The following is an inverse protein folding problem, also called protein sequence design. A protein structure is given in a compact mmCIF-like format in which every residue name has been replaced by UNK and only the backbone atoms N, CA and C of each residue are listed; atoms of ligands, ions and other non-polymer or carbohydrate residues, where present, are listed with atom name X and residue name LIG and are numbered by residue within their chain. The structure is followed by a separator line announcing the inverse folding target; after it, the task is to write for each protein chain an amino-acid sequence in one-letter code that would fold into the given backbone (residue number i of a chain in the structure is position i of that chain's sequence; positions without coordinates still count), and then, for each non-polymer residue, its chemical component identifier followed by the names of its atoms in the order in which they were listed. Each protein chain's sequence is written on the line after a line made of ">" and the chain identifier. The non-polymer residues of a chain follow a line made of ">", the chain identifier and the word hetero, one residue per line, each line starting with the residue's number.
data_IF_477897362306
#
_entry.id   IF_477897362306
#
_cell.length_a   1.000
_cell.length_b   1.000
_cell.length_c   1.000
_cell.angle_alpha   90.00
_cell.angle_beta   90.00
_cell.angle_gamma   90.00
#
_symmetry.space_group_name_H-M   'P 1'
#
loop_
_entity.id
_entity.type
_entity.pdbx_description
1 polymer ?
#
# COMPACT_ATOMS: atom_id res chain seq x y z
N UNK A 1 14.41 -16.70 5.49
CA UNK A 1 14.13 -15.60 4.18
C UNK A 1 15.39 -15.07 4.18
N UNK A 2 15.29 -14.37 2.49
CA UNK A 2 16.47 -13.84 1.68
C UNK A 2 16.54 -12.74 2.83
N UNK A 3 17.36 -12.10 3.12
CA UNK A 3 17.75 -10.42 3.85
C UNK A 3 18.75 -9.58 2.54
N UNK A 4 18.35 -8.60 2.70
CA UNK A 4 19.47 -7.34 2.60
C UNK A 4 20.62 -7.98 2.00
N UNK A 5 21.06 -8.25 3.14
CA UNK A 5 22.45 -8.41 3.53
C UNK A 5 23.41 -10.03 2.08
N UNK A 6 22.09 -10.97 1.96
CA UNK A 6 22.31 -11.75 1.10
C UNK A 6 22.51 -11.47 -0.74
N UNK A 7 21.61 -10.12 -0.73
CA UNK A 7 21.73 -9.56 -2.12
C UNK A 7 22.69 -9.14 -2.14
N UNK A 8 23.20 -7.72 -1.13
CA UNK A 8 24.23 -7.33 -0.99
C UNK A 8 25.46 -7.65 -1.59
N UNK A 9 25.87 -8.88 -0.35
CA UNK A 9 26.95 -9.94 -0.45
C UNK A 9 26.93 -10.56 -2.21
N UNK A 10 26.09 -11.36 -2.62
CA UNK A 10 26.25 -11.16 -3.97
C UNK A 10 26.07 -10.65 -5.15
N UNK A 11 25.57 -9.25 -4.46
CA UNK A 11 26.11 -8.02 -6.17
C UNK A 11 27.43 -7.99 -6.02
N UNK A 12 27.94 -7.76 -4.43
CA UNK A 12 29.53 -7.33 -4.60
C UNK A 12 30.16 -8.65 -5.02
N UNK A 13 29.89 -9.96 -5.29
CA UNK A 13 30.88 -10.78 -5.70
C UNK A 13 30.78 -10.61 -7.30
N UNK A 14 28.88 -10.94 -7.73
CA UNK A 14 29.22 -10.07 -9.30
C UNK A 14 30.05 -9.35 -10.07
N UNK A 15 30.06 -8.17 -9.45
CA UNK A 15 31.19 -6.75 -9.81
C UNK A 15 32.72 -8.06 -9.65
N UNK A 16 32.48 -8.62 -8.81
CA UNK A 16 34.59 -8.97 -8.72
C UNK A 16 35.32 -7.96 -7.57
N UNK A 17 34.73 -7.41 -6.97
CA UNK A 17 34.50 -6.50 -5.83
C UNK A 17 35.01 -8.07 -4.39
N UNK A 18 34.68 -8.80 -4.00
CA UNK A 18 34.41 -9.61 -3.26
C UNK A 18 35.06 -11.40 -3.98
N UNK A 19 35.41 -12.10 -3.26
CA UNK A 19 35.54 -14.15 -3.89
C UNK A 19 34.62 -14.96 -3.51
N UNK A 20 34.30 -16.14 -4.13
CA UNK A 20 33.43 -17.19 -3.62
C UNK A 20 34.27 -17.25 -2.47
N UNK A 21 33.01 -17.46 -1.39
CA UNK A 21 33.26 -17.41 0.10
C UNK A 21 33.71 -16.57 0.94
N UNK A 22 33.52 -15.62 0.72
CA UNK A 22 34.22 -13.97 1.27
C UNK A 22 33.26 -13.12 1.36
N UNK A 23 32.91 -12.62 2.82
CA UNK A 23 32.14 -12.09 3.88
C UNK A 23 32.54 -10.37 3.74
N UNK A 24 31.27 -9.64 3.01
CA UNK A 24 31.60 -8.30 3.12
C UNK A 24 32.24 -7.09 4.50
N UNK A 25 32.83 -6.86 4.57
CA UNK A 25 33.50 -5.83 5.28
C UNK A 25 32.27 -5.31 6.13
N UNK A 26 31.87 -5.06 7.43
CA UNK A 26 30.68 -4.38 7.61
C UNK A 26 30.43 -2.93 6.83
N UNK A 27 31.59 -1.82 6.98
CA UNK A 27 31.38 -0.82 5.90
C UNK A 27 30.90 -0.72 4.67
N UNK A 28 31.60 -2.12 3.49
CA UNK A 28 30.71 -2.17 2.50
C UNK A 28 29.78 -2.72 2.46
N UNK A 29 29.65 -3.70 3.08
CA UNK A 29 28.13 -4.17 3.45
C UNK A 29 27.05 -3.12 3.74
N UNK A 30 26.99 -2.13 4.72
CA UNK A 30 26.21 -0.64 4.97
C UNK A 30 26.09 -0.02 3.68
N UNK A 31 27.50 0.61 2.59
CA UNK A 31 27.18 1.15 1.99
C UNK A 31 26.52 0.80 0.86
N UNK A 32 26.60 -0.87 0.48
CA UNK A 32 25.86 -1.29 -1.01
C UNK A 32 24.51 -0.97 -0.09
N UNK A 33 24.21 -1.15 1.00
CA UNK A 33 22.99 -1.48 1.70
C UNK A 33 21.81 -0.15 1.57
N UNK A 34 22.88 1.02 1.44
CA UNK A 34 22.11 2.31 1.33
C UNK A 34 22.20 2.87 0.04
N UNK A 35 22.73 2.53 -0.97
CA UNK A 35 22.25 2.09 -2.49
C UNK A 35 21.47 1.06 -2.53
N UNK A 36 21.10 0.21 -1.92
CA UNK A 36 20.09 -0.56 -2.24
C UNK A 36 18.50 -0.01 -1.76
N UNK A 37 18.40 1.04 -0.99
CA UNK A 37 17.69 1.43 -0.32
C UNK A 37 17.09 2.55 -1.18
N UNK A 38 18.22 3.97 -1.78
CA UNK A 38 17.81 4.57 -2.93
C UNK A 38 17.64 3.67 -3.91
N UNK A 39 17.98 2.82 -4.44
CA UNK A 39 17.10 1.51 -5.74
C UNK A 39 16.07 1.89 -5.41
N UNK A 40 15.53 0.81 -4.24
CA UNK A 40 13.93 0.69 -4.09
C UNK A 40 13.13 2.20 -3.91
N UNK A 41 13.56 3.41 -4.27
CA UNK A 41 13.41 4.86 -3.88
C UNK A 41 12.84 4.78 -4.96
N UNK A 42 13.93 4.90 -6.55
CA UNK A 42 13.78 5.10 -7.35
C UNK A 42 12.68 3.80 -8.46
N UNK A 43 13.08 2.71 -8.04
CA UNK A 43 11.97 1.64 -8.42
C UNK A 43 10.91 2.25 -7.97
N UNK A 44 9.90 2.58 -6.80
CA UNK A 44 8.77 3.19 -6.26
C UNK A 44 8.42 4.27 -7.34
N UNK A 45 9.27 5.21 -8.26
CA UNK A 45 8.74 5.98 -8.69
C UNK A 45 8.71 5.48 -10.97
N UNK A 46 9.42 4.60 -10.69
CA UNK A 46 9.53 3.91 -11.87
C UNK A 46 7.83 3.47 -12.56
N UNK A 47 7.28 3.54 -13.22
CA UNK A 47 5.98 2.91 -13.95
C UNK A 47 6.17 0.96 -13.88
N UNK A 48 4.88 0.76 -13.39
CA UNK A 48 4.86 -0.79 -13.66
C UNK A 48 5.99 -1.47 -12.55
N UNK A 49 6.92 -0.96 -11.57
CA UNK A 49 7.47 -1.54 -10.75
C UNK A 49 7.12 -2.49 -9.89
N UNK A 50 5.66 -1.76 -9.08
CA UNK A 50 5.52 -1.71 -7.76
C UNK A 50 4.07 -3.36 -8.65
N UNK A 51 4.28 -4.60 -7.87
CA UNK A 51 3.09 -5.37 -8.23
C UNK A 51 2.49 -5.24 -7.27
N UNK A 52 2.22 -5.18 -6.08
CA UNK A 52 0.57 -5.58 -5.37
C UNK A 52 0.14 -3.64 -5.03
N UNK A 53 -1.02 -4.42 -4.94
CA UNK A 53 -2.11 -2.70 -5.10
C UNK A 53 -2.65 -2.89 -3.32
N UNK A 54 -2.60 -2.09 -2.72
CA UNK A 54 -3.13 -2.01 -1.08
C UNK A 54 -4.70 -1.55 -1.74
N UNK A 55 -5.58 -2.71 -0.62
CA UNK A 55 -6.46 -2.35 -0.31
C UNK A 55 -6.80 -1.28 1.20
N UNK A 56 -7.55 0.00 0.95
CA UNK A 56 -7.08 1.06 2.08
C UNK A 56 -8.51 0.95 2.23
N UNK A 57 -9.21 0.90 3.51
CA UNK A 57 -10.15 0.53 3.65
C UNK A 57 -10.83 1.40 5.13
N UNK A 58 -11.49 2.69 4.66
CA UNK A 58 -11.97 3.39 5.99
C UNK A 58 -13.50 3.31 6.28
N UNK A 59 -14.17 3.69 7.56
CA UNK A 59 -15.68 4.10 7.73
C UNK A 59 -16.20 5.81 6.99
N UNK A 60 -16.97 5.93 6.58
CA UNK A 60 -17.24 7.04 6.41
C UNK A 60 -17.89 7.91 7.08
N UNK A 61 -17.35 8.75 7.61
CA UNK A 61 -18.39 10.17 8.66
C UNK A 61 -18.63 10.95 8.17
N UNK A 62 -20.04 11.34 8.55
CA UNK A 62 -21.38 11.57 8.05
C UNK A 62 -21.10 13.34 8.21
N UNK A 63 -21.28 13.72 6.76
CA UNK A 63 -20.72 15.24 6.72
C UNK A 63 -19.34 15.16 6.57
N UNK A 64 -18.52 14.57 6.29
CA UNK A 64 -16.80 14.68 6.17
C UNK A 64 -16.75 14.62 5.03
N UNK A 65 -16.44 15.40 3.77
CA UNK A 65 -15.51 15.33 2.14
C UNK A 65 -14.64 15.07 2.63
N UNK A 66 -13.46 15.58 3.47
CA UNK A 66 -12.06 15.17 3.40
C UNK A 66 -11.86 14.11 4.51
N UNK A 67 -10.70 13.16 4.13
CA UNK A 67 -9.88 12.25 5.02
C UNK A 67 -8.48 13.07 4.65
N UNK A 68 -7.93 12.64 5.63
CA UNK A 68 -5.97 12.61 5.36
C UNK A 68 -5.90 11.13 5.49
N UNK A 69 -4.67 10.72 4.51
CA UNK A 69 -3.93 9.21 4.30
C UNK A 69 -2.45 9.83 4.80
N UNK A 70 -1.64 8.63 5.47
CA UNK A 70 -0.07 9.08 5.88
C UNK A 70 -0.14 9.21 7.73
N UNK A 71 1.85 9.46 8.11
CA UNK A 71 1.57 9.22 9.18
C UNK A 71 0.90 10.15 10.11
N UNK A 72 -0.13 10.20 11.14
CA UNK A 72 -0.75 10.69 12.01
C UNK A 72 -1.65 11.45 10.90
N UNK A 73 -2.56 10.68 9.68
CA UNK A 73 -3.89 10.52 9.07
C UNK A 73 -4.60 10.47 9.73
N UNK A 74 -5.73 10.64 9.45
CA UNK A 74 -7.14 9.83 9.70
C UNK A 74 -7.53 8.52 9.35
N UNK A 75 -6.91 8.04 8.40
CA UNK A 75 -7.30 6.81 7.71
C UNK A 75 -6.07 5.64 8.30
N UNK A 76 -6.74 4.83 9.05
CA UNK A 76 -5.88 3.78 9.68
C UNK A 76 -6.70 3.24 10.40
N UNK A 77 -6.11 2.28 11.46
CA UNK A 77 -6.90 1.61 12.65
C UNK A 77 -6.66 2.17 14.05
N UNK A 78 -7.86 1.79 14.46
CA UNK A 78 -8.12 2.18 16.35
C UNK A 78 -8.14 0.11 16.68
N UNK A 79 -7.27 -0.19 17.56
CA UNK A 79 -7.78 -1.56 18.46
C UNK A 79 -6.57 -1.69 19.54
N UNK A 80 -7.61 -2.53 20.20
CA UNK A 80 -6.06 -3.15 21.62
C UNK A 80 -5.96 -4.10 20.97
N UNK A 81 -4.87 -4.42 21.66
CA UNK A 81 -3.71 -5.44 21.39
C UNK A 81 -2.72 -5.96 21.99
N UNK A 82 -1.77 -6.35 22.50
CA UNK A 82 -0.55 -6.90 23.23
C UNK A 82 0.29 -7.75 21.95
N UNK A 83 1.83 -7.10 22.28
CA UNK A 83 2.82 -7.63 21.04
C UNK A 83 4.20 -8.84 21.99
N UNK A 84 4.00 -9.77 21.44
CA UNK A 84 5.29 -10.09 21.65
C UNK A 84 5.64 -11.24 21.29
N UNK A 85 7.24 -10.86 21.01
CA UNK A 85 8.41 -10.85 20.09
C UNK A 85 7.84 -10.81 18.32
N UNK A 86 7.31 -11.39 17.38
CA UNK A 86 7.17 -10.56 16.07
C UNK A 86 5.72 -10.70 16.10
N UNK A 87 4.60 -11.46 17.43
CA UNK A 87 3.35 -11.83 17.33
C UNK A 87 2.60 -10.40 17.83
N UNK A 88 2.01 -9.57 17.21
CA UNK A 88 0.75 -8.96 17.61
C UNK A 88 -0.35 -9.63 17.40
N UNK A 89 -0.74 -9.59 19.01
CA UNK A 89 -2.74 -9.94 19.09
C UNK A 89 -3.34 -8.92 19.25
N UNK A 90 -4.68 -9.21 18.80
CA UNK A 90 -5.43 -7.91 18.19
C UNK A 90 -6.83 -8.60 19.43
N UNK A 91 -7.20 -7.86 20.08
CA UNK A 91 -8.13 -7.97 20.56
C UNK A 91 -9.86 -8.02 20.32
N UNK A 92 -9.24 -6.59 20.06
CA UNK A 92 -10.93 -5.70 19.47
C UNK A 92 -10.56 -4.23 18.68
N UNK A 93 -11.42 -4.14 17.88
CA UNK A 93 -11.33 -3.10 16.76
C UNK A 93 -12.12 -2.04 17.05
N UNK A 94 -11.60 -0.78 17.63
CA UNK A 94 -12.25 0.46 17.41
C UNK A 94 -12.53 0.90 16.84
N UNK A 95 -11.86 1.09 15.74
CA UNK A 95 -12.64 1.64 14.29
C UNK A 95 -10.98 1.45 13.35
N UNK A 96 -11.76 1.41 11.86
CA UNK A 96 -10.80 1.44 10.70
C UNK A 96 -10.57 0.05 10.11
N UNK A 97 -9.99 -0.74 9.96
CA UNK A 97 -9.69 -2.10 9.11
C UNK A 97 -8.13 -1.93 9.00
N UNK A 98 -7.95 -3.58 9.56
CA UNK A 98 -6.11 -3.95 9.64
C UNK A 98 -5.80 -4.70 7.86
N UNK A 99 -4.64 -4.20 7.41
CA UNK A 99 -4.12 -4.22 6.50
C UNK A 99 -2.46 -4.83 6.73
N UNK A 100 -2.11 -5.73 5.80
CA UNK A 100 -0.94 -5.81 5.72
C UNK A 100 -0.01 -4.31 5.09
N UNK A 101 1.28 -3.93 5.70
CA UNK A 101 1.84 -2.57 5.44
C UNK A 101 1.64 -1.97 6.36
N UNK A 102 0.10 -1.57 7.11
CA UNK A 102 0.33 -0.44 8.35
C UNK A 102 1.50 -0.89 8.81
N UNK A 103 1.45 0.61 9.15
CA UNK A 103 2.67 1.25 10.25
C UNK A 103 2.28 1.27 11.25
N UNK A 104 3.00 0.74 12.51
CA UNK A 104 1.85 0.50 14.03
C UNK A 104 2.48 2.05 14.67
N UNK A 105 1.38 2.64 15.54
CA UNK A 105 2.38 3.57 16.72
C UNK A 105 1.39 3.44 17.53
N UNK A 106 1.70 3.94 19.07
CA UNK A 106 1.48 3.79 20.39
C UNK A 106 2.38 3.26 21.25
N UNK A 107 2.34 3.90 22.79
CA UNK A 107 3.11 3.55 23.97
C UNK A 107 3.97 1.80 24.20
N UNK A 108 5.27 2.24 24.05
CA UNK A 108 5.83 1.52 23.86
C UNK A 108 6.05 0.29 22.66
N UNK A 109 5.71 0.64 21.13
CA UNK A 109 5.71 0.63 19.62
C UNK A 109 7.08 1.12 19.37
N UNK A 110 7.81 -0.04 19.13
CA UNK A 110 8.90 0.66 18.75
C UNK A 110 8.80 1.10 17.18
N UNK A 111 9.14 2.30 16.74
CA UNK A 111 9.14 3.25 15.20
C UNK A 111 9.32 2.23 14.13
N UNK A 112 8.84 2.27 13.09
CA UNK A 112 8.95 1.36 11.82
C UNK A 112 8.63 0.12 11.91
N UNK A 113 7.85 -0.19 12.96
CA UNK A 113 6.73 -1.24 13.65
C UNK A 113 6.03 -1.72 12.09
N UNK A 114 5.62 -2.83 11.52
CA UNK A 114 4.77 -2.87 10.25
C UNK A 114 3.95 -4.41 10.43
N UNK A 115 3.06 -4.32 9.88
CA UNK A 115 2.34 -5.70 9.68
C UNK A 115 2.60 -6.53 8.29
N UNK A 116 3.33 -7.42 8.38
CA UNK A 116 3.94 -8.17 7.11
C UNK A 116 3.41 -9.75 7.11
N UNK A 117 2.62 -9.87 8.29
CA UNK A 117 1.55 -11.22 7.74
C UNK A 117 0.27 -11.37 8.84
N UNK A 118 -0.31 -12.08 7.96
CA UNK A 118 -1.77 -12.45 8.63
C UNK A 118 -1.57 -13.96 9.32
N UNK A 119 -2.12 -13.98 10.73
CA UNK A 119 -1.96 -15.79 11.03
C UNK A 119 -3.41 -16.10 11.43
N UNK A 120 -4.33 -15.62 12.69
CA UNK A 120 -5.52 -15.97 13.06
C UNK A 120 -6.62 -15.02 12.64
N UNK A 121 -6.23 -13.63 12.33
CA UNK A 121 -6.33 -12.72 11.44
C UNK A 121 -6.20 -12.15 10.85
N UNK A 122 -7.31 -12.41 10.02
CA UNK A 122 -7.47 -12.36 8.33
C UNK A 122 -7.62 -11.00 7.28
N UNK A 123 -7.19 -10.03 8.84
CA UNK A 123 -7.23 -8.31 7.87
C UNK A 123 -8.65 -7.95 7.53
N UNK A 124 -8.76 -7.23 6.43
CA UNK A 124 -9.42 -6.09 6.52
C UNK A 124 -10.71 -5.44 7.31
N UNK A 125 -11.87 -6.08 7.25
CA UNK A 125 -12.77 -5.55 7.77
C UNK A 125 -14.19 -6.29 8.61
N UNK A 126 -13.47 -7.71 8.22
CA UNK A 126 -14.29 -8.78 8.60
C UNK A 126 -14.21 -10.29 9.80
N UNK A 127 -12.66 -10.49 9.56
CA UNK A 127 -11.78 -10.99 10.39
C UNK A 127 -10.44 -10.57 10.98
N UNK A 128 -10.77 -9.66 12.01
CA UNK A 128 -9.85 -8.12 12.16
C UNK A 128 -9.22 -8.85 13.40
N UNK A 129 -10.21 -10.01 14.25
CA UNK A 129 -9.31 -10.17 15.55
C UNK A 129 -8.75 -11.44 15.25
N UNK A 130 -7.50 -11.67 16.42
CA UNK A 130 -6.49 -11.96 15.73
C UNK A 130 -5.05 -12.62 16.15
N UNK A 131 -4.48 -12.88 15.30
CA UNK A 131 -2.64 -12.80 15.29
C UNK A 131 -1.93 -12.05 13.97
N UNK A 132 -1.34 -12.15 14.21
CA UNK A 132 -0.44 -10.60 12.88
C UNK A 132 1.49 -10.83 13.73
N UNK A 133 1.48 -11.09 12.43
CA UNK A 133 3.63 -11.00 12.17
C UNK A 133 3.83 -9.64 12.09
N UNK A 134 4.74 -9.36 12.72
CA UNK A 134 4.96 -8.20 12.34
C UNK A 134 7.14 -8.29 12.18
N UNK A 135 7.07 -7.12 11.66
CA UNK A 135 8.65 -7.30 11.17
C UNK A 135 9.89 -6.47 11.89
N UNK A 136 9.61 -6.12 13.20
CA UNK A 136 10.24 -5.95 14.63
C UNK A 136 9.71 -6.67 15.97
N UNK A 137 10.84 -7.10 16.38
CA UNK A 137 10.50 -8.26 17.44
C UNK A 137 10.35 -7.00 19.01
N UNK A 138 9.36 -7.28 19.67
CA UNK A 138 9.46 -6.49 20.80
C UNK A 138 8.14 -7.22 21.56
N UNK A 139 8.23 -6.24 22.96
CA UNK A 139 7.15 -6.93 23.48
C UNK A 139 6.47 -5.86 24.40
N UNK A 140 5.27 -5.25 24.26
CA UNK A 140 4.70 -4.81 24.20
C UNK A 140 3.02 -5.35 25.16
N UNK A 141 2.64 -4.44 25.99
CA UNK A 141 1.16 -4.74 27.46
C UNK A 141 0.65 -4.37 26.43
N UNK A 142 -0.69 -5.53 26.98
CA UNK A 142 -2.22 -4.67 26.08
C UNK A 142 -2.15 -3.27 26.31
N UNK A 143 -2.50 -2.69 25.22
CA UNK A 143 -3.27 -1.04 24.94
C UNK A 143 -3.72 -1.00 23.28
N UNK A 144 -4.34 0.52 23.55
CA UNK A 144 -4.68 0.62 22.48
C UNK A 144 -3.76 1.44 21.66
N UNK A 145 -3.22 0.57 20.04
CA UNK A 145 -2.51 0.79 19.28
C UNK A 145 -3.09 1.44 17.92
N UNK A 146 -2.52 2.45 17.79
CA UNK A 146 -3.26 3.35 16.25
C UNK A 146 -1.89 2.19 15.08
N UNK A 147 -3.08 2.05 14.26
CA UNK A 147 -2.08 1.79 12.86
C UNK A 147 -2.60 3.05 11.59
N UNK A 148 -1.53 2.94 10.87
CA UNK A 148 -2.06 3.73 9.65
C UNK A 148 -1.37 3.09 8.06
N UNK A 149 -1.82 4.01 7.05
CA UNK A 149 -1.48 3.41 5.75
C UNK A 149 -0.52 4.35 5.40
N UNK A 150 0.92 4.05 4.62
CA UNK A 150 1.75 5.08 4.33
C UNK A 150 0.81 5.37 2.92
N UNK A 151 1.24 6.91 2.74
CA UNK A 151 0.95 7.78 1.84
C UNK A 151 0.60 6.48 0.12
N UNK A 152 -0.10 6.73 -0.07
CA UNK A 152 0.06 5.98 -1.83
C UNK A 152 0.72 6.68 -2.81
N UNK A 153 1.11 6.51 -3.50
CA UNK A 153 1.74 7.06 -4.91
C UNK A 153 0.13 7.43 -5.58
N UNK A 154 -0.62 6.70 -6.34
CA UNK A 154 -2.06 6.99 -7.04
C UNK A 154 -3.03 5.66 -6.13
N UNK A 155 -4.11 6.78 -6.24
CA UNK A 155 -5.70 6.22 -6.17
C UNK A 155 -5.96 5.49 -7.98
N UNK A 156 -6.28 3.78 -7.92
CA UNK A 156 -6.82 3.21 -9.48
C UNK A 156 -7.91 3.35 -9.21
N UNK A 157 -8.62 2.94 -8.32
CA UNK A 157 -10.28 2.23 -8.06
C UNK A 157 -10.65 2.23 -6.81
N UNK A 158 -12.06 2.64 -7.00
CA UNK A 158 -12.49 2.67 -5.13
C UNK A 158 -13.77 1.96 -5.27
N UNK A 159 -14.62 1.72 -4.21
CA UNK A 159 -15.83 1.34 -4.14
C UNK A 159 -16.42 1.64 -2.84
N UNK A 160 -17.74 2.10 -2.30
CA UNK A 160 -18.31 2.53 -1.58
C UNK A 160 -19.28 1.33 -1.22
N UNK A 161 -18.78 0.78 0.59
CA UNK A 161 -19.73 -0.92 0.84
C UNK A 161 -21.03 0.19 1.92
N UNK A 162 -21.68 -0.04 1.54
CA UNK A 162 -23.24 -0.05 2.49
C UNK A 162 -23.39 -1.22 3.02
N UNK A 163 -23.53 -1.82 4.34
CA UNK A 163 -24.23 -2.38 4.93
C UNK A 163 -25.90 -2.44 4.75
N UNK A 164 -26.25 -4.03 4.28
CA UNK A 164 -27.32 -4.11 3.93
C UNK A 164 -27.81 -4.23 5.55
N UNK A 165 -29.36 -4.24 6.12
CA UNK A 165 -29.94 -4.60 7.21
C UNK A 165 -31.52 -5.01 7.21
N UNK A 166 -31.71 -6.09 7.67
CA UNK A 166 -32.86 -7.26 7.87
C UNK A 166 -33.37 -6.99 8.84
N UNK A 167 -34.75 -6.54 9.03
CA UNK A 167 -35.56 -6.12 10.42
C UNK A 167 -34.59 -5.29 11.63
N UNK A 168 -33.89 -4.54 10.73
CA UNK A 168 -32.92 -3.21 11.74
C UNK A 168 -31.67 -4.23 12.12
N UNK A 169 -31.54 -5.33 11.88
CA UNK A 169 -30.19 -6.01 12.22
C UNK A 169 -29.39 -6.37 10.95
N UNK A 170 -27.87 -5.28 11.56
CA UNK A 170 -26.55 -5.70 10.20
C UNK A 170 -26.69 -7.31 9.42
N UNK A 171 -26.80 -7.23 8.64
CA UNK A 171 -26.65 -8.42 7.53
C UNK A 171 -25.02 -8.84 7.71
N UNK A 172 -24.18 -9.96 8.92
CA UNK A 172 -22.79 -9.95 8.25
C UNK A 172 -22.27 -10.66 6.91
N UNK A 173 -21.84 -10.12 6.36
CA UNK A 173 -20.93 -9.84 5.28
C UNK A 173 -21.99 -9.16 4.23
N UNK A 174 -23.00 -8.21 4.64
CA UNK A 174 -24.42 -8.30 3.12
C UNK A 174 -24.26 -7.05 2.80
N UNK A 175 -22.83 -6.78 2.46
CA UNK A 175 -22.67 -5.24 2.00
C UNK A 175 -22.99 -5.00 0.67
N UNK A 176 -23.71 -3.99 0.14
CA UNK A 176 -23.89 -3.94 -1.15
C UNK A 176 -22.64 -2.67 -2.11
N UNK A 177 -21.88 -2.86 -2.59
CA UNK A 177 -21.19 -2.04 -3.11
C UNK A 177 -21.54 -1.16 -4.58
N UNK A 178 -21.35 0.05 -4.50
CA UNK A 178 -21.12 0.97 -5.33
C UNK A 178 -19.80 1.66 -5.64
N UNK A 179 -19.75 1.26 -7.03
CA UNK A 179 -18.39 2.33 -7.82
C UNK A 179 -18.30 3.52 -7.56
N UNK A 180 -17.23 4.15 -7.43
CA UNK A 180 -16.60 5.59 -6.69
C UNK A 180 -15.82 6.04 -8.06
N UNK A 181 -16.13 6.92 -8.87
CA UNK A 181 -15.20 7.15 -9.79
C UNK A 181 -13.59 8.07 -9.43
N UNK A 182 -13.13 8.01 -9.66
CA UNK A 182 -11.60 8.24 -9.84
C UNK A 182 -11.31 9.72 -10.10
N UNK A 183 -11.45 11.06 -9.97
CA UNK A 183 -11.39 12.52 -10.70
C UNK A 183 -9.88 12.80 -10.62
N UNK A 184 -9.64 13.48 -11.52
CA UNK A 184 -7.96 14.55 -11.61
C UNK A 184 -8.54 15.66 -11.08
N UNK A 185 -7.41 16.35 -10.40
CA UNK A 185 -7.71 17.71 -10.19
C UNK A 185 -8.82 18.66 -11.08
N UNK A 186 -8.69 18.49 -12.40
CA UNK A 186 -9.77 19.03 -13.39
C UNK A 186 -10.74 19.26 -13.11
N UNK A 187 -11.64 17.76 -13.32
CA UNK A 187 -13.11 17.19 -13.13
C UNK A 187 -13.29 17.17 -11.58
N UNK A 188 -12.76 17.27 -10.79
CA UNK A 188 -12.75 17.97 -9.34
C UNK A 188 -13.20 19.34 -9.13
N UNK A 189 -12.17 20.24 -10.39
CA UNK A 189 -12.98 21.75 -9.86
C UNK A 189 -14.16 21.89 -10.82
N UNK A 190 -14.49 21.17 -11.59
CA UNK A 190 -15.70 21.19 -12.49
C UNK A 190 -16.92 20.82 -12.22
N UNK A 191 -16.88 20.38 -10.48
CA UNK A 191 -18.04 19.90 -9.72
C UNK A 191 -18.42 21.09 -9.09
N UNK A 192 -19.98 21.96 -9.44
CA UNK A 192 -20.15 23.15 -9.19
C UNK A 192 -20.70 23.08 -7.87
N UNK A 193 -21.11 22.13 -6.94
CA UNK A 193 -21.99 22.16 -5.92
C UNK A 193 -21.14 21.18 -5.34
N UNK A 194 -19.98 21.40 -4.19
CA UNK A 194 -18.55 20.47 -3.56
C UNK A 194 -19.72 20.25 -2.03
N UNK A 195 -20.25 20.55 -1.67
CA UNK A 195 -21.77 20.67 -0.33
C UNK A 195 -22.90 19.53 -0.84
N UNK A 196 -23.15 19.47 -1.80
CA UNK A 196 -24.28 18.66 -2.52
C UNK A 196 -23.88 17.55 -1.02
N UNK A 197 -25.34 17.32 -0.36
CA UNK A 197 -25.74 15.82 0.80
C UNK A 197 -25.91 15.04 -0.67
N UNK A 198 -25.48 13.59 0.03
CA UNK A 198 -25.15 12.32 -1.20
C UNK A 198 -25.78 11.25 0.18
N UNK A 199 -25.91 10.15 0.46
CA UNK A 199 -26.22 8.76 1.13
C UNK A 199 -25.15 8.39 1.46
N UNK A 200 -23.86 8.46 0.06
CA UNK A 200 -22.59 8.08 0.04
C UNK A 200 -21.85 8.40 -0.96
N UNK A 201 -21.01 8.33 -1.48
CA UNK A 201 -20.31 9.12 -2.34
C UNK A 201 -20.19 8.71 -3.71
N UNK A 202 -20.02 9.19 -4.61
CA UNK A 202 -19.78 8.85 -5.82
C UNK A 202 -18.91 8.92 -6.57
N UNK A 203 -17.88 9.88 -6.31
CA UNK A 203 -16.52 10.35 -6.63
C UNK A 203 -15.63 10.90 -5.58
N UNK A 204 -14.30 10.46 -5.94
CA UNK A 204 -13.02 10.84 -4.94
C UNK A 204 -12.12 11.37 -6.09
N UNK A 205 -11.40 12.76 -5.21
CA UNK A 205 -10.28 13.17 -5.67
C UNK A 205 -9.24 12.94 -4.95
N UNK A 206 -7.97 12.48 -4.76
CA UNK A 206 -6.92 12.30 -4.45
C UNK A 206 -5.41 13.34 -4.71
N UNK A 207 -5.47 13.85 -3.45
CA UNK A 207 -3.91 15.04 -3.87
C UNK A 207 -3.02 14.51 -3.12
N UNK A 208 -2.09 14.32 -3.42
CA UNK A 208 -1.07 13.81 -2.48
C UNK A 208 0.14 15.25 -2.77
N UNK A 209 -0.01 15.39 -0.71
CA UNK A 209 1.07 16.36 -0.53
C UNK A 209 2.19 15.52 -0.17
N UNK A 210 3.38 16.54 0.76
CA UNK A 210 4.76 15.74 0.93
C UNK A 210 4.78 14.60 1.93
N UNK A 211 4.31 14.55 2.95
CA UNK A 211 3.95 13.44 4.36
C UNK A 211 2.79 12.81 4.24
N UNK A 212 1.50 13.41 3.93
CA UNK A 212 0.41 13.22 3.84
C UNK A 212 -0.35 13.13 2.26
N UNK A 213 -1.49 12.13 2.47
CA UNK A 213 -2.48 12.49 1.15
C UNK A 213 -4.09 12.86 2.15
N UNK A 214 -4.30 13.88 0.41
CA UNK A 214 -5.63 14.38 1.25
C UNK A 214 -6.55 13.52 -0.13
N UNK A 215 -8.13 12.87 0.57
CA UNK A 215 -9.10 12.36 0.01
C UNK A 215 -10.12 13.04 -0.11
N UNK A 216 -10.63 13.62 -1.19
CA UNK A 216 -11.90 14.21 -1.23
C UNK A 216 -12.93 13.55 -1.86
N UNK A 217 -13.50 13.27 -1.45
CA UNK A 217 -15.05 12.53 -1.44
C UNK A 217 -16.51 13.55 -1.64
N UNK A 218 -17.04 13.36 -3.01
CA UNK A 218 -18.42 14.18 -3.36
C UNK A 218 -19.54 12.75 -3.69
N UNK A 219 -20.66 13.19 -3.46
CA UNK A 219 -20.92 14.48 -2.87
C UNK A 219 -20.79 14.26 -1.24
N UNK A 220 -21.41 14.96 -0.76
CA UNK A 220 -20.88 15.16 1.01
C UNK A 220 -21.91 14.02 1.70
N UNK A 221 -20.72 12.73 2.12
CA UNK A 221 -21.99 11.41 2.49
C UNK A 221 -21.93 11.46 3.78
N UNK A 222 -23.00 10.35 3.83
CA UNK A 222 -23.89 10.16 5.06
C UNK A 222 -23.43 8.85 5.98
N UNK A 223 -22.92 8.14 5.07
CA UNK A 223 -22.61 6.79 5.63
C UNK A 223 -21.66 6.18 4.55
N UNK A 224 -21.54 4.42 5.10
CA UNK A 224 -20.50 3.89 4.50
C UNK A 224 -19.44 3.72 4.59
N UNK A 225 -18.97 2.56 3.98
CA UNK A 225 -16.87 2.16 4.02
C UNK A 225 -16.47 2.46 2.87
N UNK A 226 -15.32 3.09 2.98
CA UNK A 226 -14.84 3.42 1.21
C UNK A 226 -13.57 2.20 1.58
N UNK A 227 -13.62 1.71 -0.04
CA UNK A 227 -12.61 0.66 -0.13
C UNK A 227 -11.48 1.15 -1.60
N UNK A 228 -10.82 1.67 -1.15
CA UNK A 228 -9.65 2.18 -2.20
C UNK A 228 -8.53 1.08 -2.51
N UNK A 229 -8.76 0.97 -4.25
CA UNK A 229 -7.18 0.66 -3.88
C UNK A 229 -6.34 1.11 -4.57
N UNK A 230 -5.10 1.00 -4.21
CA UNK A 230 -3.92 2.28 -4.36
C UNK A 230 -2.58 1.61 -4.37
N UNK A 231 -1.93 2.30 -5.88
CA UNK A 231 -0.46 2.03 -5.65
C UNK A 231 0.02 2.53 -4.59
N UNK A 232 1.03 1.99 -3.47
CA UNK A 232 1.92 1.83 -2.56
C UNK A 232 3.28 2.07 -2.99
N UNK A 233 4.01 2.72 -2.70
CA UNK A 233 6.01 2.80 -2.83
C UNK A 233 6.64 1.32 -2.21
N UNK A 234 7.74 0.97 -2.26
CA UNK A 234 8.50 0.24 -1.63
C UNK A 234 8.68 0.60 -0.28
N UNK A 235 8.93 -0.24 0.51
CA UNK A 235 9.31 0.53 1.99
C UNK A 235 10.85 0.23 1.97
N UNK A 236 11.63 1.38 2.13
CA UNK A 236 12.85 0.72 2.81
C UNK A 236 13.21 0.14 3.94
N UNK A 237 14.56 -0.88 3.95
CA UNK A 237 14.70 -1.79 4.74
C UNK A 237 15.60 -0.77 5.67
N UNK A 238 15.01 -1.36 7.49
CA UNK A 238 15.66 0.20 8.58
C UNK A 238 17.30 -0.70 9.06
N UNK A 239 16.79 -1.90 8.47
CA UNK A 239 18.18 -3.31 8.62
C UNK A 239 18.45 -3.80 7.67
N UNK A 240 19.93 -4.10 7.63
CA UNK A 240 20.43 -5.23 6.35
C UNK A 240 19.96 -6.12 6.98
N UNK A 241 19.97 -6.83 8.39
CA UNK A 241 18.93 -8.42 8.32
C UNK A 241 17.68 -8.25 8.47
N UNK A 242 16.90 -7.01 7.53
CA UNK A 242 14.98 -7.29 7.66
C UNK A 242 14.89 -8.37 6.60
N UNK A 243 14.04 -8.99 6.96
CA UNK A 243 13.16 -10.09 6.32
C UNK A 243 12.63 -9.62 5.04
N UNK A 244 13.17 -9.75 4.05
CA UNK A 244 12.51 -9.50 2.35
C UNK A 244 11.37 -10.06 2.36
N UNK A 245 10.25 -9.34 1.83
CA UNK A 245 8.88 -10.51 1.36
C UNK A 245 8.49 -9.62 -0.11
N UNK A 246 9.08 -10.24 -0.97
CA UNK A 246 9.24 -9.50 -2.24
C UNK A 246 8.49 -10.97 -2.91
N UNK A 247 7.51 -10.57 -4.26
CA UNK A 247 7.39 -11.75 -5.22
C UNK A 247 8.48 -12.47 -5.55
N UNK A 248 8.51 -13.39 -6.29
CA UNK A 248 9.66 -14.27 -7.01
C UNK A 248 10.00 -13.62 -8.19
N UNK A 249 11.59 -13.24 -8.59
CA UNK A 249 12.16 -12.70 -9.45
C UNK A 249 12.35 -11.10 -9.50
N UNK A 250 11.76 -10.22 -8.82
CA UNK A 250 12.39 -9.11 -7.75
C UNK A 250 13.44 -9.39 -6.91
N UNK A 251 14.26 -10.70 -6.01
CA UNK A 251 14.99 -10.95 -5.59
C UNK A 251 16.78 -11.02 -6.58
N UNK A 252 16.69 -11.24 -8.36
CA UNK A 252 17.30 -11.26 -8.96
C UNK A 252 17.38 -9.96 -9.48
N UNK A 253 16.30 -9.38 -9.69
CA UNK A 253 16.39 -7.68 -10.39
C UNK A 253 17.23 -6.71 -9.73
N UNK A 254 16.80 -6.64 -7.91
CA UNK A 254 17.22 -5.89 -7.26
C UNK A 254 19.13 -6.21 -7.53
N UNK A 255 19.37 -7.75 -7.21
CA UNK A 255 20.64 -7.75 -7.30
C UNK A 255 21.58 -7.27 -8.60
N UNK A 256 20.67 -7.76 -9.43
CA UNK A 256 21.78 -7.12 -11.11
C UNK A 256 21.59 -5.43 -11.05
N UNK A 257 20.74 -5.17 -10.75
CA UNK A 257 20.66 -3.54 -10.87
C UNK A 257 21.01 -2.67 -9.35
N UNK A 258 21.87 -3.75 -8.38
CA UNK A 258 22.40 -3.02 -7.23
C UNK A 258 23.87 -3.02 -8.03
N UNK A 259 24.16 -4.18 -8.29
CA UNK A 259 25.40 -3.87 -9.20
C UNK A 259 26.16 -3.63 -10.45
N UNK A 260 24.89 -2.77 -10.92
CA UNK A 260 25.33 -2.11 -11.81
C UNK A 260 25.93 -0.33 -11.29
N UNK A 261 24.81 -0.37 -9.93
CA UNK A 261 25.10 0.84 -9.19
C UNK A 261 26.54 1.07 -8.95
N UNK A 262 27.23 0.07 -8.07
CA UNK A 262 28.22 -0.51 -7.28
C UNK A 262 29.16 -0.24 -8.02
N UNK A 263 28.93 -0.72 -9.32
CA UNK A 263 30.43 -1.47 -10.54
C UNK A 263 31.24 -0.02 -10.69
N UNK A 264 30.84 1.53 -10.75
CA UNK A 264 31.41 2.45 -10.62
C UNK A 264 32.16 2.96 -9.42
N UNK A 265 32.02 2.44 -8.31
CA UNK A 265 32.50 2.73 -7.43
C UNK A 265 33.95 1.91 -6.72
N UNK A 266 33.84 0.81 -7.24
CA UNK A 266 34.33 -0.48 -7.31
C UNK A 266 35.60 -0.38 -8.06
N UNK A 267 35.38 0.92 -9.34
CA UNK A 267 36.65 0.89 -10.35
C UNK A 267 36.61 -0.39 -11.38
N UNK A 268 35.98 -1.46 -11.21
CA UNK A 268 36.66 -2.42 -12.13
C UNK A 268 35.99 -2.69 -13.46
N UNK A 269 36.93 -2.60 -14.73
CA UNK A 269 36.71 -1.78 -15.83
C UNK A 269 36.85 -2.90 -16.75
N UNK A 270 36.52 -4.33 -16.70
CA UNK A 270 36.02 -5.32 -17.89
C UNK A 270 35.10 -5.36 -18.59
N UNK A 271 34.76 -4.82 -19.50
CA UNK A 271 34.19 -4.24 -21.03
C UNK A 271 32.51 -5.32 -21.29
N UNK A 272 33.15 -6.29 -21.03
CA UNK A 272 32.18 -7.94 -21.02
C UNK A 272 31.51 -7.77 -19.70
N UNK A 273 32.03 -8.01 -18.90
CA UNK A 273 31.23 -7.82 -17.31
C UNK A 273 30.17 -6.92 -17.21
N UNK A 274 30.82 -5.29 -17.56
CA UNK A 274 30.00 -4.70 -17.72
C UNK A 274 28.65 -4.84 -18.83
N UNK A 275 29.17 -5.18 -19.74
CA UNK A 275 27.79 -5.45 -20.70
C UNK A 275 26.70 -6.71 -20.40
N UNK A 276 27.88 -8.02 -19.83
CA UNK A 276 26.76 -8.81 -19.02
C UNK A 276 25.52 -7.97 -17.86
N UNK A 277 26.60 -7.57 -16.78
CA UNK A 277 25.34 -6.75 -15.93
C UNK A 277 24.27 -5.81 -16.41
N UNK A 278 24.54 -5.40 -17.25
CA UNK A 278 23.94 -4.29 -17.92
C UNK A 278 22.66 -4.90 -18.65
N UNK A 279 23.03 -6.43 -19.17
CA UNK A 279 21.83 -6.94 -19.88
C UNK A 279 20.65 -7.64 -18.92
N UNK A 280 21.45 -8.28 -17.86
CA UNK A 280 20.62 -8.70 -16.57
C UNK A 280 19.89 -7.76 -16.23
N UNK A 281 20.29 -6.21 -15.58
CA UNK A 281 19.56 -5.59 -15.17
C UNK A 281 18.25 -5.41 -15.51
N UNK A 282 18.64 -4.63 -17.12
CA UNK A 282 17.41 -4.75 -17.81
C UNK A 282 16.86 -5.71 -18.20
N UNK A 283 17.06 -7.18 -18.45
CA UNK A 283 16.03 -8.06 -18.44
C UNK A 283 14.98 -8.50 -17.01
N UNK A 284 15.99 -7.57 -15.57
CA UNK A 284 14.80 -8.28 -15.01
C UNK A 284 14.23 -6.70 -14.94
N UNK A 285 14.43 -5.74 -15.12
CA UNK A 285 13.83 -4.57 -14.91
C UNK A 285 12.43 -5.11 -15.90
N UNK A 286 12.77 -5.44 -17.49
CA UNK A 286 11.67 -5.47 -18.27
C UNK A 286 10.71 -6.51 -18.36
N UNK A 287 11.19 -7.72 -17.43
CA UNK A 287 10.30 -8.88 -16.90
C UNK A 287 9.90 -8.48 -15.76
N UNK A 288 9.97 -7.72 -14.80
CA UNK A 288 8.78 -6.88 -13.61
C UNK A 288 8.01 -6.00 -14.59
N UNK A 289 8.15 -5.24 -15.46
CA UNK A 289 7.27 -4.28 -15.99
C UNK A 289 6.44 -5.02 -16.84
N UNK A 290 6.53 -5.95 -17.84
CA UNK A 290 6.04 -6.98 -18.50
C UNK A 290 4.53 -7.57 -17.94
N UNK A 291 5.03 -8.09 -16.84
CA UNK A 291 4.33 -9.53 -15.97
C UNK A 291 3.07 -8.14 -15.07
N UNK A 292 3.85 -6.99 -15.09
CA UNK A 292 2.70 -6.26 -14.14
C UNK A 292 1.80 -4.80 -14.85
N UNK A 293 1.99 -5.51 -16.78
CA UNK A 293 1.41 -4.38 -17.22
C UNK A 293 0.37 -4.28 -17.72
N UNK A 294 -0.46 -3.80 -17.45
CA UNK A 294 -1.97 -3.07 -17.51
C UNK A 294 -2.41 -2.88 -18.64
N UNK A 295 -3.81 -3.78 -18.76
CA UNK A 295 -4.66 -4.01 -20.09
C UNK A 295 -4.76 -2.11 -20.76
N UNK A 296 -4.66 -2.05 -21.83
CA UNK A 296 -4.90 -0.73 -21.99
C UNK A 296 -6.92 -0.88 -21.59
N UNK A 297 -6.85 0.38 -21.02
CA UNK A 297 -8.13 0.63 -20.67
C UNK A 297 -9.40 1.18 -21.82
N UNK A 298 -10.64 0.51 -22.00
CA UNK A 298 -11.00 1.04 -23.11
C UNK A 298 -12.17 2.32 -22.86
N UNK A 299 -11.97 3.47 -23.76
CA UNK A 299 -12.52 5.17 -23.39
C UNK A 299 -13.84 4.66 -22.91
N UNK A 300 -14.16 5.08 -21.26
CA UNK A 300 -15.58 5.49 -20.97
C UNK A 300 -15.79 6.30 -20.38
N UNK A 301 -16.69 7.34 -20.18
CA UNK A 301 -16.91 8.15 -19.81
C UNK A 301 -17.65 7.95 -18.44
N UNK A 302 -16.79 9.12 -17.30
CA UNK A 302 -16.96 8.94 -15.81
C UNK A 302 -18.62 8.94 -15.58
N UNK A 303 -19.19 8.47 -14.67
CA UNK A 303 -20.54 8.32 -14.58
C UNK A 303 -20.87 9.73 -13.67
N UNK A 304 -19.82 9.69 -12.46
CA UNK A 304 -19.84 11.37 -12.07
C UNK A 304 -20.38 12.49 -12.96
N UNK A 305 -19.68 12.13 -14.48
CA UNK A 305 -19.95 13.45 -15.15
C UNK A 305 -21.34 13.36 -15.98
N UNK A 306 -22.04 12.19 -16.44
CA UNK A 306 -23.76 11.59 -16.38
C UNK A 306 -24.43 12.31 -15.76
N UNK A 307 -25.16 13.54 -16.40
CA UNK A 307 -26.66 13.78 -15.58
C UNK A 307 -27.81 12.60 -15.47
N UNK A 308 -27.81 11.56 -15.54
CA UNK A 308 -28.95 10.82 -15.93
C UNK A 308 -29.59 9.98 -14.70
N UNK A 309 -30.70 10.16 -14.27
CA UNK A 309 -31.12 9.86 -13.02
C UNK A 309 -30.94 8.35 -12.90
N UNK A 310 -31.19 7.76 -14.28
CA UNK A 310 -30.70 5.82 -14.14
C UNK A 310 -29.85 4.97 -14.14
N UNK A 311 -28.66 6.29 -13.74
CA UNK A 311 -27.51 5.47 -12.95
C UNK A 311 -27.50 6.04 -11.41
N UNK A 312 -28.49 6.94 -11.05
CA UNK A 312 -28.29 7.00 -9.78
C UNK A 312 -28.41 5.86 -8.89
N UNK A 313 -28.09 5.49 -8.01
CA UNK A 313 -28.61 3.92 -7.38
C UNK A 313 -29.32 4.78 -6.20
N UNK A 314 -29.55 6.04 -5.86
CA UNK A 314 -29.97 6.73 -4.60
C UNK A 314 -31.63 6.07 -4.64
N UNK A 315 -32.36 5.77 -5.89
CA UNK A 315 -33.76 4.50 -6.17
C UNK A 315 -33.74 3.73 -5.26
N UNK A 316 -32.93 3.03 -4.45
CA UNK A 316 -32.98 2.28 -3.58
C UNK A 316 -33.31 2.36 -2.52
N UNK A 317 -33.17 3.62 -1.65
CA UNK A 317 -33.92 4.32 -0.78
C UNK A 317 -35.37 4.79 -0.75
N UNK A 318 -35.69 4.45 -2.13
CA UNK A 318 -37.34 4.98 -2.21
C UNK A 318 -38.13 3.63 -2.51
N UNK A 319 -37.83 2.29 -2.38
CA UNK A 319 -38.07 1.23 -2.98
C UNK A 319 -38.22 0.29 -4.27
N UNK A 320 -37.50 1.05 -5.26
CA UNK A 320 -37.45 0.61 -6.49
C UNK A 320 -36.76 -0.60 -7.16
N UNK A 321 -37.66 -1.74 -6.52
CA UNK A 321 -37.26 -3.29 -7.03
C UNK A 321 -38.67 -3.46 -7.26
N UNK A 322 -39.21 -2.72 -7.90
CA UNK A 322 -40.36 -3.24 -8.98
C UNK A 322 -40.55 -2.39 -10.22
N UNK A 323 -40.13 -3.46 -11.33
CA UNK A 323 -40.49 -3.59 -12.70
C UNK A 323 -41.00 -2.70 -13.30
#
# INVERSE_FOLDING_TARGET
>A
MTQPFDIVSRALKDIGALEAGETPTPEAAQDAFDMLNDLLDQWSNESMMVTYKTEIIFPITSGQTQYTIGPNGQIGAIFAGSIVGTTLTVTSISSGAIALGQTLSGTGISAGTTIVAFQSGAGGNINEVGTYTLNISQNVASTTINSYYQRPLSINSAFVRINTNSNGQPIVNGGLDYPVAILNVEDYEMIGLKTLAGPWPKALYYQPSETLGNIFVWPNPSQGEMHIFADTIFSRYNSINDPIILPQGFLMALRWCLAERLMPMYGKASQTQIAMIQAFAAQGKSTIKRTNMKPIQSARFQDAMLASRQKDAGWILSGGFFR
#
